data_IF_126050162747
#
_entry.id   IF_126050162747
#
_cell.length_a   1.000
_cell.length_b   1.000
_cell.length_c   1.000
_cell.angle_alpha   90.00
_cell.angle_beta   90.00
_cell.angle_gamma   90.00
#
_symmetry.space_group_name_H-M   'P 1'
#
loop_
_entity.id
_entity.type
_entity.pdbx_description
1 polymer ?
#
# COMPACT_ATOMS: atom_id res chain seq x y z
N UNK A 1 -20.50 8.47 75.33
CA UNK A 1 -20.12 8.23 73.61
C UNK A 1 -18.92 8.68 72.72
N UNK A 2 -18.79 7.38 72.16
CA UNK A 2 -17.65 7.34 72.01
C UNK A 2 -17.83 6.97 70.27
N UNK A 3 -17.16 8.46 70.15
CA UNK A 3 -16.91 8.92 68.47
C UNK A 3 -16.07 8.00 67.64
N UNK A 4 -16.19 6.82 67.08
CA UNK A 4 -15.56 6.06 66.40
C UNK A 4 -14.93 7.10 64.92
N UNK A 5 -13.76 7.71 65.31
CA UNK A 5 -13.05 8.38 64.11
C UNK A 5 -12.98 7.48 63.11
N UNK A 6 -13.51 7.52 62.31
CA UNK A 6 -13.38 6.25 60.92
C UNK A 6 -12.18 7.39 59.87
N UNK A 7 -10.90 6.81 60.23
CA UNK A 7 -9.56 7.38 59.33
C UNK A 7 -10.08 6.69 57.94
N UNK A 8 -11.00 7.25 57.00
CA UNK A 8 -10.51 6.82 55.57
C UNK A 8 -9.49 7.26 55.18
N UNK A 9 -8.67 5.92 55.02
CA UNK A 9 -7.69 6.25 54.61
C UNK A 9 -7.80 6.15 52.58
N UNK A 10 -7.90 7.10 52.11
CA UNK A 10 -8.24 7.70 50.46
C UNK A 10 -6.41 7.52 50.59
N UNK A 11 -6.44 6.15 49.61
CA UNK A 11 -5.15 5.73 48.99
C UNK A 11 -5.44 6.18 47.50
N UNK A 12 -5.08 7.37 47.64
CA UNK A 12 -4.77 8.00 46.55
C UNK A 12 -3.71 6.86 45.07
N UNK A 13 -4.37 6.25 44.43
CA UNK A 13 -3.87 5.47 43.63
C UNK A 13 -3.72 6.20 42.44
N UNK A 14 -2.60 6.52 42.09
CA UNK A 14 -2.02 7.11 41.00
C UNK A 14 -1.47 6.22 40.09
N UNK A 15 -2.36 6.13 39.15
CA UNK A 15 -1.90 5.43 37.71
C UNK A 15 -1.42 6.44 36.81
N UNK A 16 0.07 6.22 37.29
CA UNK A 16 1.18 6.60 36.33
C UNK A 16 0.94 6.05 34.57
N UNK A 17 -0.15 6.34 33.82
CA UNK A 17 -0.66 5.84 32.64
C UNK A 17 1.00 6.15 31.90
N UNK A 18 1.32 5.27 31.72
CA UNK A 18 3.01 5.46 30.73
C UNK A 18 2.92 5.49 29.41
N UNK A 19 2.65 6.61 28.59
CA UNK A 19 2.25 6.63 27.43
C UNK A 19 3.56 6.24 26.69
N UNK A 20 3.17 5.18 26.28
CA UNK A 20 4.11 4.53 25.10
C UNK A 20 4.14 4.90 24.00
N UNK A 21 5.21 6.18 23.77
CA UNK A 21 4.77 6.29 22.37
C UNK A 21 5.90 5.91 21.58
N UNK A 22 5.28 5.05 20.88
CA UNK A 22 5.26 3.81 20.31
C UNK A 22 6.21 4.25 18.64
N UNK A 23 6.77 4.49 18.52
CA UNK A 23 7.29 4.17 16.99
C UNK A 23 6.51 3.18 15.83
N UNK A 24 5.56 3.45 15.51
CA UNK A 24 4.57 2.46 14.66
C UNK A 24 5.32 2.98 12.79
N UNK A 25 5.46 1.64 12.72
CA UNK A 25 4.96 1.58 11.22
C UNK A 25 4.05 1.30 10.78
N UNK A 26 3.13 2.37 9.16
CA UNK A 26 2.38 2.50 8.96
C UNK A 26 2.36 1.96 7.53
N UNK A 27 1.43 0.81 7.14
CA UNK A 27 1.49 0.37 5.42
C UNK A 27 0.25 0.48 5.33
N UNK A 28 0.12 0.86 4.01
CA UNK A 28 -1.37 0.91 3.44
C UNK A 28 -1.05 -0.13 1.73
N UNK A 29 -2.10 -0.72 1.77
CA UNK A 29 -1.97 -1.34 0.65
C UNK A 29 -1.36 -2.62 0.37
N UNK A 30 -0.62 -3.54 -0.34
CA UNK A 30 0.22 -4.64 -0.37
C UNK A 30 1.18 -4.42 -1.16
N UNK A 31 2.59 -4.27 -0.65
CA UNK A 31 3.61 -4.33 -1.44
C UNK A 31 3.73 -4.84 -2.48
N UNK A 32 4.37 -4.82 -3.50
CA UNK A 32 4.26 -5.68 -5.09
C UNK A 32 5.67 -5.71 -4.99
N UNK A 33 6.34 -6.24 -6.78
CA UNK A 33 7.20 -6.13 -7.02
C UNK A 33 7.21 -6.07 -8.78
N UNK A 34 7.47 -4.71 -8.59
CA UNK A 34 7.41 -3.64 -9.84
C UNK A 34 8.33 -4.32 -10.90
N UNK A 35 10.04 -4.75 -10.50
CA UNK A 35 10.79 -5.19 -11.47
C UNK A 35 10.29 -6.18 -12.03
N UNK A 36 10.00 -6.97 -10.87
CA UNK A 36 9.83 -8.66 -11.74
C UNK A 36 8.08 -8.40 -12.62
N UNK A 37 7.15 -7.80 -12.35
CA UNK A 37 6.54 -7.31 -13.50
C UNK A 37 6.56 -6.85 -15.12
N UNK A 38 7.71 -5.74 -14.45
CA UNK A 38 8.68 -4.96 -15.79
C UNK A 38 9.28 -6.14 -16.93
N UNK A 39 10.18 -7.28 -15.98
CA UNK A 39 10.96 -7.92 -16.74
C UNK A 39 10.15 -9.24 -17.44
N UNK A 40 8.71 -9.24 -16.93
CA UNK A 40 8.04 -10.35 -17.67
C UNK A 40 7.04 -9.53 -19.03
N UNK A 41 6.28 -8.59 -18.70
CA UNK A 41 5.38 -8.17 -19.63
C UNK A 41 6.05 -7.37 -20.57
N UNK A 42 4.80 -8.34 -21.78
CA UNK A 42 4.39 -8.10 -22.65
C UNK A 42 3.60 -7.40 -23.55
N UNK A 43 3.38 -6.35 -23.85
CA UNK A 43 2.42 -5.69 -24.76
C UNK A 43 1.48 -6.48 -25.63
N UNK A 44 0.79 -6.90 -25.29
CA UNK A 44 -0.45 -7.02 -26.18
C UNK A 44 -0.66 -8.67 -26.07
N UNK A 45 0.14 -9.71 -25.31
CA UNK A 45 0.55 -11.19 -25.13
C UNK A 45 0.54 -11.17 -23.32
N UNK A 46 1.04 -10.52 -22.54
CA UNK A 46 0.54 -10.88 -21.25
C UNK A 46 -0.83 -10.42 -20.76
N UNK A 47 -1.29 -11.32 -20.18
CA UNK A 47 -3.25 -11.75 -19.83
C UNK A 47 -2.79 -11.14 -18.22
N UNK A 48 -5.00 -10.86 -18.08
CA UNK A 48 -5.20 -10.43 -16.79
C UNK A 48 -4.28 -11.87 -15.60
N UNK A 49 -5.13 -13.03 -16.07
CA UNK A 49 -4.31 -13.97 -15.66
C UNK A 49 -3.13 -14.11 -14.65
N UNK A 50 -2.01 -13.92 -15.63
CA UNK A 50 -0.69 -13.45 -15.68
C UNK A 50 -0.20 -12.66 -14.94
N UNK A 51 -0.75 -11.16 -14.73
CA UNK A 51 -0.61 -10.27 -13.74
C UNK A 51 -0.74 -10.52 -12.85
N UNK A 52 -2.07 -11.32 -12.44
CA UNK A 52 -2.64 -11.52 -11.06
C UNK A 52 -1.45 -12.29 -10.65
N UNK A 53 -1.17 -13.54 -11.40
CA UNK A 53 -0.41 -14.16 -10.75
C UNK A 53 1.40 -13.95 -10.28
N UNK A 54 1.77 -12.68 -10.89
CA UNK A 54 3.04 -12.30 -10.63
C UNK A 54 2.74 -10.98 -9.31
N UNK A 55 2.06 -10.05 -9.52
CA UNK A 55 1.36 -9.26 -8.47
C UNK A 55 0.48 -9.39 -7.43
N UNK A 56 -0.42 -10.34 -7.19
CA UNK A 56 -1.56 -10.95 -6.81
C UNK A 56 -2.71 -10.16 -7.25
N UNK A 57 -3.64 -9.96 -5.72
CA UNK A 57 -4.93 -9.12 -6.57
C UNK A 57 -4.63 -7.72 -6.50
N UNK A 58 -5.43 -6.77 -7.66
CA UNK A 58 -5.12 -5.67 -7.32
C UNK A 58 -6.01 -4.77 -6.34
N UNK A 59 -5.51 -3.86 -5.98
CA UNK A 59 -5.81 -2.86 -4.97
C UNK A 59 -7.35 -2.43 -5.33
N UNK A 60 -7.38 -1.71 -7.07
CA UNK A 60 -8.58 -1.29 -7.12
C UNK A 60 -8.73 -2.10 -8.75
N UNK A 61 -10.23 -1.82 -9.33
CA UNK A 61 -10.59 -2.26 -10.96
C UNK A 61 -11.67 -1.12 -11.44
N UNK A 62 -11.36 -0.94 -12.56
CA UNK A 62 -12.08 0.16 -13.28
C UNK A 62 -12.05 -0.21 -14.23
N UNK A 63 -12.75 0.84 -15.21
CA UNK A 63 -12.55 1.15 -16.69
C UNK A 63 -12.80 2.92 -16.78
N UNK A 64 -11.17 2.65 -17.83
CA UNK A 64 -11.10 3.62 -18.92
C UNK A 64 -11.75 3.65 -20.08
N UNK A 65 -12.61 5.20 -20.45
CA UNK A 65 -12.45 5.41 -21.64
C UNK A 65 -11.56 6.41 -22.23
N UNK A 66 -11.49 5.86 -23.32
CA UNK A 66 -10.14 5.96 -24.26
C UNK A 66 -10.94 7.27 -24.90
N UNK A 67 -9.97 7.96 -25.98
CA UNK A 67 -10.30 8.55 -26.61
C UNK A 67 -10.99 8.53 -27.61
N UNK A 68 -10.88 7.69 -28.46
CA UNK A 68 -11.40 6.50 -29.55
C UNK A 68 -12.59 5.98 -29.10
N UNK A 69 -13.31 6.37 -27.95
CA UNK A 69 -14.11 5.61 -27.17
C UNK A 69 -14.59 4.33 -27.10
N UNK A 70 -12.82 3.64 -27.32
CA UNK A 70 -12.69 1.92 -26.38
C UNK A 70 -12.74 2.28 -24.82
N UNK A 71 -13.54 0.88 -24.39
CA UNK A 71 -13.56 1.10 -23.00
C UNK A 71 -11.87 0.19 -22.39
N UNK A 72 -11.59 0.02 -21.78
CA UNK A 72 -10.33 -0.48 -20.90
C UNK A 72 -10.28 -0.78 -19.57
N UNK A 73 -10.28 -2.34 -19.56
CA UNK A 73 -10.40 -2.00 -17.77
C UNK A 73 -8.51 -1.69 -17.30
N UNK A 74 -9.11 -0.94 -15.87
CA UNK A 74 -7.87 -0.69 -15.73
C UNK A 74 -7.54 -1.45 -14.33
N UNK A 75 -6.38 -1.93 -13.55
CA UNK A 75 -6.08 -2.41 -12.49
C UNK A 75 -4.98 -1.71 -11.83
N UNK A 76 -5.31 -1.02 -10.49
CA UNK A 76 -4.45 -0.41 -9.76
C UNK A 76 -3.83 -1.16 -8.19
N UNK A 77 -2.26 -0.97 -8.63
CA UNK A 77 -1.83 -1.56 -7.18
C UNK A 77 -0.95 -0.85 -6.92
N UNK A 78 -0.96 -0.19 -5.52
CA UNK A 78 -0.58 0.89 -4.81
C UNK A 78 -0.14 0.29 -3.51
N UNK A 79 1.15 0.75 -2.94
CA UNK A 79 1.53 0.26 -1.84
C UNK A 79 2.29 1.65 -1.00
N UNK A 80 1.74 2.02 0.20
CA UNK A 80 2.81 2.83 0.68
C UNK A 80 3.29 2.63 2.37
N UNK A 81 4.03 2.92 2.79
CA UNK A 81 4.80 2.59 4.07
C UNK A 81 5.31 3.73 4.56
N UNK A 82 5.60 4.09 6.21
CA UNK A 82 6.24 5.41 6.79
C UNK A 82 6.23 4.93 8.12
N UNK A 83 6.97 5.27 8.80
CA UNK A 83 6.82 5.44 10.47
C UNK A 83 6.38 6.92 11.05
N UNK A 84 5.18 6.47 11.75
CA UNK A 84 4.81 7.12 12.74
C UNK A 84 5.50 7.78 14.05
N UNK A 85 5.08 8.87 14.48
CA UNK A 85 4.73 9.78 13.80
C UNK A 85 5.49 10.90 12.85
N UNK A 86 6.59 10.62 13.06
CA UNK A 86 7.69 11.63 12.03
C UNK A 86 7.34 11.33 10.50
N UNK A 87 7.05 10.41 9.93
CA UNK A 87 6.85 10.14 8.61
C UNK A 87 7.79 9.62 8.27
N UNK A 88 9.39 9.42 8.47
CA UNK A 88 10.78 8.82 8.11
C UNK A 88 10.34 7.71 7.26
N UNK A 89 11.08 7.69 6.38
CA UNK A 89 11.10 6.25 5.31
C UNK A 89 9.97 6.42 4.56
N UNK A 90 9.58 7.31 4.40
CA UNK A 90 8.22 7.15 3.64
C UNK A 90 8.22 6.74 2.47
N UNK A 91 7.29 5.76 1.61
CA UNK A 91 7.24 5.30 0.86
C UNK A 91 6.34 5.24 -0.04
N UNK A 92 6.37 5.08 -1.18
CA UNK A 92 4.86 5.16 -2.00
C UNK A 92 5.19 4.51 -3.31
N UNK A 93 4.33 3.30 -3.67
CA UNK A 93 4.11 2.95 -5.31
C UNK A 93 2.90 3.08 -5.59
N UNK A 94 3.15 3.25 -7.06
CA UNK A 94 1.72 2.85 -7.75
C UNK A 94 2.02 2.44 -8.92
N UNK A 95 1.09 1.77 -9.31
CA UNK A 95 1.41 1.04 -10.79
C UNK A 95 0.05 0.76 -11.53
N UNK A 96 -0.58 1.16 -12.39
CA UNK A 96 -1.83 1.24 -13.26
C UNK A 96 -1.70 0.36 -14.40
N UNK A 97 -2.50 -0.52 -15.01
CA UNK A 97 -2.34 -1.33 -15.96
C UNK A 97 -3.08 -1.08 -16.36
N UNK A 98 -3.29 -0.70 -18.03
CA UNK A 98 -4.32 -1.33 -18.63
C UNK A 98 -4.60 -2.61 -19.62
N UNK A 99 -5.54 -3.27 -19.49
CA UNK A 99 -5.81 -3.97 -20.65
C UNK A 99 -7.03 -3.47 -21.22
N UNK A 100 -6.96 -4.62 -22.65
CA UNK A 100 -7.52 -3.92 -23.86
C UNK A 100 -9.18 -5.54 -23.66
N UNK A 101 -10.00 -4.60 -24.52
CA UNK A 101 -11.43 -6.09 -24.23
C UNK A 101 -11.44 -7.11 -24.35
N UNK A 102 -9.94 -8.10 -24.73
CA UNK A 102 -9.49 -8.90 -24.61
C UNK A 102 -9.15 -9.95 -23.83
N UNK A 103 -8.57 -8.68 -22.76
CA UNK A 103 -7.68 -9.10 -21.63
C UNK A 103 -6.36 -9.15 -22.01
N UNK A 104 -5.83 -8.81 -22.58
CA UNK A 104 -3.85 -8.72 -23.17
C UNK A 104 -3.69 -7.13 -22.41
N UNK A 105 -2.44 -7.25 -21.85
CA UNK A 105 -1.79 -5.64 -21.48
C UNK A 105 -2.27 -5.07 -22.61
N UNK A 106 -2.43 -3.65 -22.70
CA UNK A 106 -2.02 -2.94 -23.41
C UNK A 106 -1.08 -1.98 -23.23
N UNK A 107 -1.42 -1.11 -21.20
CA UNK A 107 -0.40 -0.28 -21.36
C UNK A 107 -0.15 -0.18 -20.04
N UNK A 108 0.62 0.50 -19.11
CA UNK A 108 0.76 0.53 -17.85
C UNK A 108 1.88 1.66 -17.80
N UNK A 109 1.72 2.69 -16.26
CA UNK A 109 2.13 3.97 -15.81
C UNK A 109 2.35 3.54 -14.71
N UNK A 110 3.12 4.01 -14.37
CA UNK A 110 3.78 3.95 -12.74
C UNK A 110 4.33 5.18 -12.10
N UNK A 111 3.99 5.57 -10.67
CA UNK A 111 4.63 6.63 -9.87
C UNK A 111 5.04 6.26 -8.37
N UNK A 112 5.79 6.69 -8.22
CA UNK A 112 6.67 6.79 -6.30
C UNK A 112 7.86 6.24 -6.56
N UNK A 113 8.30 6.15 -5.70
CA UNK A 113 9.55 5.36 -5.36
C UNK A 113 10.02 4.02 -5.74
N UNK A 114 9.22 3.41 -6.89
CA UNK A 114 9.18 2.25 -8.04
C UNK A 114 10.80 2.46 -8.73
N UNK A 115 11.07 3.08 -8.64
CA UNK A 115 12.69 3.66 -9.06
C UNK A 115 12.30 3.46 -10.85
N UNK A 116 13.55 3.93 -11.73
CA UNK A 116 13.95 3.93 -12.52
C UNK A 116 14.45 2.53 -12.98
N UNK A 117 14.06 1.17 -13.39
CA UNK A 117 14.57 0.23 -13.55
C UNK A 117 15.42 -0.28 -14.66
N UNK A 118 15.88 1.02 -14.94
CA UNK A 118 17.54 0.96 -15.47
C UNK A 118 18.37 1.70 -14.24
N UNK A 119 17.83 2.39 -13.35
CA UNK A 119 18.43 2.77 -12.02
C UNK A 119 18.91 1.97 -10.48
N UNK A 120 18.10 0.82 -10.52
CA UNK A 120 17.95 -0.23 -9.76
C UNK A 120 19.70 -0.93 -9.32
N UNK A 121 19.72 -0.80 -8.48
CA UNK A 121 20.91 -1.62 -8.56
C UNK A 121 20.49 -2.90 -8.38
N UNK A 122 21.08 -3.60 -9.50
CA UNK A 122 21.37 -5.05 -9.87
C UNK A 122 22.16 -5.67 -8.60
N UNK A 123 20.85 -6.35 -7.93
CA UNK A 123 21.88 -7.26 -6.74
C UNK A 123 22.33 -8.76 -7.31
#
# INVERSE_FOLDING_TARGET
MKQWGRFVRTTAMIVTGAVIAGCATMNVGRDFNYGDFVSRAKQGETTRAQVREWLGAPAGTGLVLEADGQKNDQWTYYYGSGKLPSGAETRFKLLQIKFDPKGSLLSYTWSGDIGDPSKEPQK
#
